data_IF_726816771693
#
_entry.id   IF_726816771693
#
_cell.length_a   1.000
_cell.length_b   1.000
_cell.length_c   1.000
_cell.angle_alpha   90.00
_cell.angle_beta   90.00
_cell.angle_gamma   90.00
#
_symmetry.space_group_name_H-M   'P 1'
#
loop_
_entity.id
_entity.type
_entity.pdbx_description
1 polymer ?
#
# COMPACT_ATOMS: atom_id res chain seq x y z
N UNK A 1 -15.45 -33.15 9.96
CA UNK A 1 -14.72 -32.25 9.37
C UNK A 1 -14.10 -31.56 10.03
N UNK A 2 -13.09 -30.95 10.31
CA UNK A 2 -12.76 -29.63 11.14
C UNK A 2 -12.81 -28.50 10.12
N UNK A 3 -13.20 -28.90 9.36
CA UNK A 3 -13.48 -27.09 8.18
C UNK A 3 -14.69 -27.53 7.00
N UNK A 4 -14.95 -26.76 6.72
CA UNK A 4 -15.63 -26.16 5.50
C UNK A 4 -15.34 -26.17 4.09
N UNK A 5 -15.90 -26.13 3.10
CA UNK A 5 -15.95 -25.74 1.93
C UNK A 5 -15.66 -24.53 1.71
N UNK A 6 -16.15 -23.67 2.32
CA UNK A 6 -16.29 -22.44 2.45
C UNK A 6 -14.85 -21.49 3.42
N UNK A 7 -14.47 -22.37 4.42
CA UNK A 7 -13.10 -22.07 4.64
C UNK A 7 -11.92 -22.62 3.93
N UNK A 8 -11.71 -23.03 2.81
CA UNK A 8 -11.21 -23.54 1.98
C UNK A 8 -10.83 -22.28 1.23
N UNK A 9 -12.50 -22.00 0.64
CA UNK A 9 -12.22 -20.73 0.02
C UNK A 9 -12.02 -19.57 0.26
N UNK A 10 -12.21 -19.77 1.84
CA UNK A 10 -11.66 -18.22 2.26
C UNK A 10 -9.87 -18.68 2.46
N UNK A 11 -9.50 -19.25 2.91
CA UNK A 11 -7.76 -19.72 2.76
C UNK A 11 -7.40 -19.23 1.71
N UNK A 12 -8.26 -19.86 0.48
CA UNK A 12 -7.58 -19.23 -0.89
C UNK A 12 -7.59 -17.68 -1.29
N UNK A 13 -8.65 -17.30 -0.64
CA UNK A 13 -9.14 -15.97 -0.95
C UNK A 13 -7.78 -14.91 -0.23
N UNK A 14 -7.86 -15.16 0.83
CA UNK A 14 -6.55 -14.69 1.69
C UNK A 14 -5.46 -14.83 1.27
N UNK A 15 -4.83 -16.12 0.85
CA UNK A 15 -3.43 -16.37 0.54
C UNK A 15 -3.10 -16.56 -0.77
N UNK A 16 -3.88 -16.48 -1.70
CA UNK A 16 -3.63 -16.48 -2.71
C UNK A 16 -3.61 -18.21 -3.73
N UNK A 17 -3.27 -19.21 -2.62
CA UNK A 17 -2.89 -20.59 -2.85
C UNK A 17 -4.00 -21.65 -4.00
N UNK A 18 -3.56 -22.43 -4.23
CA UNK A 18 -4.16 -23.45 -4.97
C UNK A 18 -5.11 -23.97 -4.17
N UNK A 19 -6.65 -24.54 -4.51
CA UNK A 19 -7.45 -24.75 -4.21
C UNK A 19 -7.12 -26.26 -2.88
N UNK A 20 -5.95 -26.63 -3.61
CA UNK A 20 -6.37 -28.41 -2.81
C UNK A 20 -4.85 -27.96 -2.08
N UNK A 21 -4.03 -26.79 -2.37
CA UNK A 21 -2.66 -26.87 -1.18
C UNK A 21 -3.74 -26.06 0.12
N UNK A 22 -4.75 -25.18 -0.33
CA UNK A 22 -5.14 -24.34 0.91
C UNK A 22 -6.29 -26.07 1.97
N UNK A 23 -6.79 -26.64 0.87
CA UNK A 23 -7.50 -27.82 1.94
C UNK A 23 -6.00 -28.87 2.55
N UNK A 24 -4.95 -28.79 2.13
CA UNK A 24 -3.98 -29.00 2.80
C UNK A 24 -3.61 -28.62 3.55
N UNK A 25 -3.39 -27.54 4.03
CA UNK A 25 -3.13 -26.68 4.66
C UNK A 25 -3.92 -27.01 5.84
N UNK A 26 -5.24 -26.59 5.54
CA UNK A 26 -6.80 -26.82 6.59
C UNK A 26 -6.61 -28.39 7.11
N UNK A 27 -6.41 -29.39 6.69
CA UNK A 27 -5.93 -30.51 7.49
C UNK A 27 -5.17 -30.77 8.08
N UNK A 28 -3.34 -29.97 7.77
CA UNK A 28 -2.60 -30.43 8.40
C UNK A 28 -2.06 -29.17 9.38
N UNK A 29 -3.55 -28.53 9.87
CA UNK A 29 -3.63 -27.26 10.92
C UNK A 29 -4.84 -27.43 11.92
N UNK A 30 -5.70 -29.03 11.57
CA UNK A 30 -7.07 -28.71 12.08
C UNK A 30 -8.12 -27.95 11.86
N UNK A 31 -8.27 -27.19 10.52
CA UNK A 31 -9.00 -25.96 10.39
C UNK A 31 -8.33 -24.97 11.24
N UNK A 32 -7.30 -24.82 11.42
CA UNK A 32 -6.81 -23.02 11.91
C UNK A 32 -6.58 -22.89 10.88
N UNK A 33 -7.44 -21.39 10.30
CA UNK A 33 -6.84 -20.24 8.98
C UNK A 33 -5.55 -20.04 9.55
N UNK A 34 -5.75 -19.54 10.71
CA UNK A 34 -4.04 -18.52 11.30
C UNK A 34 -3.00 -19.42 10.93
N UNK A 35 -2.76 -20.63 11.35
CA UNK A 35 -1.82 -22.01 11.41
C UNK A 35 -1.66 -22.53 9.59
N UNK A 36 -2.89 -22.55 9.22
CA UNK A 36 -2.73 -23.07 7.84
C UNK A 36 -2.44 -21.88 6.74
N UNK A 37 -2.35 -20.56 7.36
CA UNK A 37 -1.30 -19.65 6.18
C UNK A 37 -0.30 -19.63 6.34
N UNK A 38 0.44 -19.86 7.77
CA UNK A 38 1.85 -20.01 8.20
C UNK A 38 2.23 -21.08 6.93
N UNK A 39 1.76 -22.60 7.67
CA UNK A 39 1.95 -23.49 7.08
C UNK A 39 2.57 -23.31 5.36
N UNK A 40 1.04 -23.02 4.83
CA UNK A 40 1.48 -22.73 3.49
C UNK A 40 2.76 -21.70 3.29
N UNK A 41 2.76 -20.75 4.08
CA UNK A 41 3.79 -19.15 3.71
C UNK A 41 5.44 -20.36 4.11
N UNK A 42 5.86 -21.22 5.04
CA UNK A 42 6.37 -22.03 5.53
C UNK A 42 7.12 -23.07 4.04
N UNK A 43 6.09 -23.08 3.50
CA UNK A 43 6.15 -24.32 2.11
C UNK A 43 6.43 -23.64 0.99
N UNK A 44 6.44 -22.13 0.95
CA UNK A 44 6.36 -21.22 -0.18
C UNK A 44 5.13 -21.55 -1.69
N UNK A 45 4.23 -22.22 -0.76
CA UNK A 45 2.62 -22.50 -1.43
C UNK A 45 1.85 -20.83 -1.24
N UNK A 46 1.87 -20.77 -0.49
CA UNK A 46 0.77 -19.43 -0.13
C UNK A 46 2.24 -17.95 -0.31
N UNK A 47 1.95 -16.93 -1.53
CA UNK A 47 1.82 -15.95 -2.05
C UNK A 47 2.06 -14.92 -1.18
N UNK A 48 2.23 -14.79 0.05
CA UNK A 48 1.79 -13.76 0.67
C UNK A 48 3.05 -12.21 0.73
N UNK A 49 3.87 -12.71 -0.06
CA UNK A 49 5.02 -11.07 -0.87
C UNK A 49 5.25 -11.17 -2.34
N UNK A 50 4.83 -12.75 -2.90
CA UNK A 50 5.27 -12.82 -4.67
C UNK A 50 3.78 -12.19 -5.48
N UNK A 51 3.60 -11.24 -5.04
CA UNK A 51 2.82 -10.39 -6.14
C UNK A 51 4.01 -8.82 -6.82
N UNK A 52 5.19 -8.47 -5.86
CA UNK A 52 5.64 -7.38 -6.43
C UNK A 52 7.17 -8.18 -6.81
N UNK A 53 7.03 -9.34 -6.87
CA UNK A 53 7.73 -10.24 -7.66
C UNK A 53 7.54 -10.57 -8.77
N UNK A 54 6.28 -10.23 -9.04
CA UNK A 54 6.06 -10.89 -11.04
C UNK A 54 6.05 -9.70 -11.66
N UNK A 55 6.55 -10.05 -13.13
CA UNK A 55 6.54 -9.23 -14.03
C UNK A 55 5.56 -8.52 -14.16
N UNK A 56 4.91 -7.48 -13.72
CA UNK A 56 3.97 -6.91 -14.43
C UNK A 56 4.49 -5.57 -15.65
N UNK A 57 4.87 -7.17 -17.01
CA UNK A 57 5.00 -5.98 -18.72
C UNK A 57 4.18 -5.36 -18.75
N UNK A 58 2.46 -5.16 -18.65
CA UNK A 58 1.71 -4.86 -19.06
C UNK A 58 1.01 -3.19 -18.06
N UNK A 59 0.53 -2.41 -18.65
CA UNK A 59 -0.26 -1.25 -18.10
C UNK A 59 -0.51 -0.23 -18.71
N UNK A 60 -0.75 1.06 -18.19
CA UNK A 60 -1.29 1.79 -18.43
C UNK A 60 -0.47 3.55 -18.27
N UNK A 61 0.08 4.19 -19.20
CA UNK A 61 0.69 5.62 -18.89
C UNK A 61 -0.67 6.13 -18.66
N UNK A 62 -0.80 7.32 -17.68
CA UNK A 62 -1.97 8.26 -18.50
C UNK A 62 -1.00 10.05 -17.72
N UNK A 63 -1.83 10.66 -18.72
CA UNK A 63 -1.46 11.84 -18.23
C UNK A 63 -2.75 13.16 -17.75
N UNK A 64 -2.01 14.09 -16.76
CA UNK A 64 -3.20 15.12 -16.47
C UNK A 64 -2.55 16.26 -16.28
N UNK A 65 -3.63 16.87 -16.99
CA UNK A 65 -2.93 18.51 -17.43
C UNK A 65 -3.78 19.60 -16.44
N UNK A 66 -3.50 20.20 -15.44
CA UNK A 66 -4.25 21.02 -14.36
C UNK A 66 -4.05 22.51 -14.47
N UNK A 67 -4.97 23.38 -14.83
CA UNK A 67 -5.04 24.90 -15.08
C UNK A 67 -4.03 25.61 -15.96
N UNK A 68 -5.09 24.84 -17.43
CA UNK A 68 -4.09 25.24 -18.66
C UNK A 68 -2.58 25.04 -18.71
N UNK A 69 -2.18 23.96 -18.18
CA UNK A 69 -0.74 24.26 -18.55
C UNK A 69 0.25 23.79 -17.49
N UNK A 70 -0.59 24.57 -16.02
CA UNK A 70 0.42 24.99 -14.93
C UNK A 70 1.19 24.00 -14.20
N UNK A 71 0.16 22.54 -13.91
CA UNK A 71 0.70 21.10 -13.78
C UNK A 71 0.64 20.60 -14.72
N UNK A 72 1.51 19.49 -14.72
CA UNK A 72 1.46 18.47 -15.30
C UNK A 72 2.02 17.10 -14.77
N UNK A 73 1.17 16.13 -14.77
CA UNK A 73 1.42 14.76 -14.28
C UNK A 73 1.68 13.69 -15.28
N UNK A 74 2.51 13.08 -15.12
CA UNK A 74 2.25 11.32 -15.96
C UNK A 74 2.85 10.28 -14.77
N UNK A 75 2.29 9.27 -15.00
CA UNK A 75 1.88 8.37 -14.08
C UNK A 75 1.70 6.92 -15.01
N UNK A 76 2.95 6.01 -14.52
CA UNK A 76 2.51 4.74 -15.52
C UNK A 76 2.35 3.88 -13.89
N UNK A 77 0.87 2.90 -14.22
CA UNK A 77 0.57 1.96 -13.63
C UNK A 77 0.59 0.41 -14.44
N UNK A 78 1.46 -0.56 -13.43
CA UNK A 78 1.46 -1.54 -14.07
C UNK A 78 0.76 -2.68 -13.69
N UNK A 79 0.18 -3.40 -14.70
CA UNK A 79 -0.63 -4.60 -14.33
C UNK A 79 -0.14 -6.01 -15.01
N UNK A 80 -0.52 -7.33 -14.62
CA UNK A 80 0.02 -9.01 -15.17
C UNK A 80 -0.41 -9.00 -16.46
N UNK A 81 -1.41 -8.02 -16.64
CA UNK A 81 -2.31 -8.52 -18.24
C UNK A 81 -2.92 -7.33 -19.04
N UNK A 82 -2.96 -7.67 -20.21
CA UNK A 82 -3.63 -6.21 -20.81
C UNK A 82 -5.09 -6.62 -20.93
N UNK A 83 -5.92 -6.99 -20.67
CA UNK A 83 -7.02 -7.54 -19.94
C UNK A 83 -7.40 -6.74 -19.16
N UNK A 84 -6.53 -6.50 -18.16
CA UNK A 84 -7.04 -5.76 -16.64
C UNK A 84 -6.04 -4.16 -17.20
N UNK A 85 -5.25 -3.82 -18.40
CA UNK A 85 -4.93 -2.36 -18.54
C UNK A 85 -6.20 -2.01 -19.08
N UNK A 86 -6.86 -2.91 -19.91
CA UNK A 86 -8.28 -2.02 -20.73
C UNK A 86 -9.17 -1.88 -20.15
N UNK A 87 -9.94 -2.21 -18.59
CA UNK A 87 -10.99 -2.31 -18.10
C UNK A 87 -11.24 -0.87 -18.08
N UNK A 88 -12.22 -0.36 -17.57
CA UNK A 88 -12.36 0.92 -17.49
C UNK A 88 -11.88 1.34 -15.37
N UNK A 89 -12.03 0.20 -15.04
CA UNK A 89 -12.01 0.56 -13.55
C UNK A 89 -10.60 0.77 -13.53
N UNK A 90 -9.58 0.11 -14.17
CA UNK A 90 -8.40 0.05 -14.03
C UNK A 90 -7.99 1.81 -14.93
N UNK A 91 -8.07 1.69 -16.11
CA UNK A 91 -7.80 3.15 -16.59
C UNK A 91 -8.45 4.42 -15.81
N UNK A 92 -9.64 4.31 -14.49
CA UNK A 92 -10.26 4.90 -13.77
C UNK A 92 -9.23 5.37 -12.47
N UNK A 93 -8.75 3.59 -12.00
CA UNK A 93 -8.17 4.04 -11.36
C UNK A 93 -6.78 4.85 -11.73
N UNK A 94 -6.14 4.55 -12.73
CA UNK A 94 -4.90 5.33 -12.92
C UNK A 94 -5.34 6.80 -13.10
N UNK A 95 -5.79 7.31 -13.69
CA UNK A 95 -6.61 8.41 -13.65
C UNK A 95 -6.98 9.35 -12.34
N UNK A 96 -7.30 8.74 -11.11
CA UNK A 96 -7.48 9.17 -10.19
C UNK A 96 -5.93 9.03 -9.33
N UNK A 97 -4.97 8.41 -9.63
CA UNK A 97 -3.82 8.61 -9.23
C UNK A 97 -2.97 9.82 -9.85
N UNK A 98 -3.10 10.02 -10.71
CA UNK A 98 -2.55 10.88 -11.81
C UNK A 98 -3.24 12.45 -10.91
N UNK A 99 -4.08 12.35 -10.54
CA UNK A 99 -5.45 13.81 -10.01
C UNK A 99 -4.81 13.83 -8.18
N UNK A 100 -4.63 12.16 -7.45
CA UNK A 100 -3.50 12.67 -6.33
C UNK A 100 -2.51 13.20 -6.51
N UNK A 101 -1.51 13.19 -7.47
CA UNK A 101 -0.26 12.74 -7.56
C UNK A 101 -0.10 15.12 -7.98
N UNK A 102 -1.26 15.03 -8.75
CA UNK A 102 -1.66 16.53 -9.30
C UNK A 102 -1.48 17.85 -7.83
N UNK A 103 -2.29 17.10 -6.66
CA UNK A 103 -3.06 17.89 -5.68
C UNK A 103 -1.73 18.14 -4.27
N UNK A 104 -1.31 16.19 -4.39
CA UNK A 104 -0.48 16.45 -2.98
C UNK A 104 1.11 16.21 -3.74
N UNK A 105 1.33 16.58 -4.76
CA UNK A 105 2.56 16.36 -5.05
C UNK A 105 4.03 15.21 -4.50
N UNK A 106 3.41 14.03 -4.18
CA UNK A 106 4.57 13.56 -3.65
C UNK A 106 6.34 13.24 -4.11
N UNK A 107 6.89 13.15 -3.60
CA UNK A 107 8.53 13.19 -4.16
C UNK A 107 8.85 11.67 -4.44
N UNK A 108 8.26 10.76 -3.64
CA UNK A 108 8.76 9.18 -3.80
C UNK A 108 7.44 8.78 -3.82
N UNK A 109 7.48 7.47 -4.23
CA UNK A 109 5.79 6.41 -4.23
C UNK A 109 6.14 5.76 -3.20
N UNK A 110 6.81 5.13 -2.70
CA UNK A 110 6.97 3.97 -1.69
C UNK A 110 7.99 4.47 -0.53
N UNK A 111 7.98 4.06 0.95
CA UNK A 111 8.79 4.32 2.15
C UNK A 111 10.56 4.19 1.86
N UNK A 112 10.33 3.06 0.79
CA UNK A 112 12.00 2.37 0.54
C UNK A 112 12.41 3.10 -0.56
N UNK A 113 12.11 3.90 -1.15
CA UNK A 113 12.28 5.25 -2.29
C UNK A 113 13.05 5.93 -1.71
N UNK A 114 12.64 6.30 -0.18
CA UNK A 114 13.46 7.46 0.73
C UNK A 114 14.41 6.79 0.80
N UNK A 115 15.55 8.25 0.73
CA UNK A 115 16.85 7.80 0.81
C UNK A 115 17.37 7.80 2.41
N UNK A 116 17.99 6.79 3.09
CA UNK A 116 18.40 6.94 4.71
C UNK A 116 19.13 8.35 5.17
N UNK A 117 19.48 9.04 4.34
CA UNK A 117 20.38 10.37 4.10
C UNK A 117 19.67 11.34 4.44
N UNK A 118 18.53 11.69 3.49
CA UNK A 118 16.67 12.20 3.41
C UNK A 118 16.14 11.85 5.05
N UNK A 119 16.17 11.03 5.36
CA UNK A 119 15.49 10.17 6.87
C UNK A 119 16.21 10.48 8.04
N UNK A 120 17.59 10.74 7.94
CA UNK A 120 18.83 11.09 8.84
C UNK A 120 18.24 12.55 8.92
N UNK A 121 18.74 13.41 8.14
CA UNK A 121 18.42 14.65 7.96
C UNK A 121 17.59 15.21 8.88
N UNK A 122 16.27 14.71 8.10
CA UNK A 122 14.67 15.40 8.78
C UNK A 122 14.44 15.20 10.24
N UNK A 123 15.14 13.93 10.94
CA UNK A 123 15.74 13.68 12.02
C UNK A 123 16.74 15.22 12.76
N UNK A 124 17.61 15.00 12.26
CA UNK A 124 18.16 16.01 12.60
C UNK A 124 17.70 17.64 13.12
N UNK A 125 16.58 18.14 11.54
CA UNK A 125 15.99 19.26 11.74
C UNK A 125 14.92 18.71 13.05
N UNK A 126 14.02 17.85 13.03
CA UNK A 126 12.57 17.51 14.03
C UNK A 126 13.81 18.03 15.07
N UNK A 127 14.91 17.38 15.67
CA UNK A 127 15.44 17.42 16.89
C UNK A 127 15.87 18.57 17.26
N UNK A 128 16.60 19.53 16.11
CA UNK A 128 16.57 20.71 16.69
C UNK A 128 15.66 21.62 16.57
N UNK A 129 14.20 21.47 16.08
CA UNK A 129 13.14 22.15 16.11
C UNK A 129 12.72 22.34 17.37
N UNK A 130 12.72 20.70 18.21
CA UNK A 130 12.14 20.23 19.74
C UNK A 130 13.48 20.95 20.55
N UNK A 131 14.63 21.25 20.37
CA UNK A 131 15.28 21.90 21.00
C UNK A 131 15.17 23.18 21.13
N UNK A 132 15.26 23.99 20.02
CA UNK A 132 15.28 25.48 19.79
C UNK A 132 13.63 26.26 20.41
N UNK A 133 12.80 24.48 20.33
CA UNK A 133 11.12 25.20 21.73
C UNK A 133 11.89 25.40 22.38
N UNK A 134 11.55 26.68 23.49
CA UNK A 134 11.43 26.68 25.27
C UNK A 134 10.44 25.90 25.58
N UNK A 135 9.08 25.27 24.92
CA UNK A 135 8.35 24.08 26.09
C UNK A 135 8.40 22.87 25.34
N UNK A 136 9.52 22.37 24.25
CA UNK A 136 9.76 21.08 24.16
C UNK A 136 10.47 20.95 24.61
N UNK A 137 11.71 21.89 24.77
CA UNK A 137 13.28 21.23 25.13
C UNK A 137 13.58 20.86 26.87
N UNK A 138 12.75 21.14 27.56
CA UNK A 138 12.72 20.55 28.87
C UNK A 138 12.07 19.62 28.90
N UNK A 139 11.30 18.14 27.73
CA UNK A 139 10.91 17.23 28.01
C UNK A 139 11.72 16.31 28.03
N UNK A 140 11.38 15.23 28.73
CA UNK A 140 12.02 13.75 28.69
C UNK A 140 13.10 13.44 27.52
N UNK A 141 14.18 12.79 27.04
CA UNK A 141 14.47 12.28 26.11
C UNK A 141 13.85 11.19 25.18
N UNK A 142 13.35 10.57 25.99
CA UNK A 142 12.18 9.31 25.71
C UNK A 142 10.83 9.67 24.91
N UNK A 143 10.65 11.44 25.33
CA UNK A 143 9.72 12.30 25.14
C UNK A 143 9.98 12.59 23.42
N UNK A 144 11.38 13.39 23.72
CA UNK A 144 11.75 14.12 22.50
C UNK A 144 11.89 13.10 21.17
N UNK A 145 12.16 11.68 21.52
CA UNK A 145 12.32 10.54 20.43
C UNK A 145 10.78 10.28 20.05
N UNK A 146 9.36 10.11 20.56
CA UNK A 146 8.47 10.13 20.30
C UNK A 146 7.89 11.07 19.12
N UNK A 147 8.18 12.22 19.80
CA UNK A 147 7.79 13.50 18.98
C UNK A 147 8.59 13.07 17.93
N UNK A 148 9.76 13.51 17.44
CA UNK A 148 10.59 13.11 16.47
C UNK A 148 10.16 11.61 15.38
N UNK A 149 9.84 11.24 15.96
CA UNK A 149 9.09 10.00 15.20
C UNK A 149 7.41 10.12 14.62
N UNK A 150 6.80 11.06 15.44
CA UNK A 150 5.76 11.44 15.00
C UNK A 150 6.28 12.27 13.93
N UNK A 151 7.30 13.53 13.50
CA UNK A 151 7.26 13.96 12.78
C UNK A 151 7.96 13.58 11.29
N UNK A 152 8.37 12.17 11.90
CA UNK A 152 8.88 11.12 10.59
C UNK A 152 7.90 10.48 9.75
N UNK A 153 6.36 10.45 10.26
CA UNK A 153 5.54 9.95 10.30
C UNK A 153 4.64 10.87 9.30
N UNK A 154 4.52 12.37 9.97
CA UNK A 154 4.44 13.00 8.96
C UNK A 154 4.55 13.51 7.48
N UNK A 155 6.12 13.33 7.25
CA UNK A 155 6.99 13.49 6.70
C UNK A 155 6.64 12.69 5.51
N UNK A 156 6.62 10.99 5.91
CA UNK A 156 6.37 10.19 4.83
C UNK A 156 4.84 10.67 4.31
N UNK A 157 3.96 10.53 5.34
CA UNK A 157 2.15 10.94 5.22
C UNK A 157 2.02 12.36 3.45
N UNK A 158 3.27 13.07 3.79
CA UNK A 158 3.41 14.53 2.42
C UNK A 158 4.17 14.06 1.25
N UNK A 159 5.05 13.23 1.91
CA UNK A 159 6.40 13.23 0.73
C UNK A 159 6.27 11.80 -0.03
N UNK A 160 5.13 10.93 0.60
CA UNK A 160 5.56 8.84 -0.17
C UNK A 160 3.93 9.07 -0.54
N UNK A 161 3.71 9.03 -1.74
CA UNK A 161 2.42 9.23 -2.61
C UNK A 161 1.30 7.94 -2.21
N UNK A 162 1.86 6.44 -1.53
CA UNK A 162 1.29 5.44 -0.69
C UNK A 162 1.08 6.19 0.60
N UNK A 163 1.33 6.90 0.91
CA UNK A 163 1.22 6.80 2.91
C UNK A 163 0.30 8.61 3.09
N UNK A 164 0.35 9.16 1.64
CA UNK A 164 -0.39 10.25 1.56
C UNK A 164 -2.25 9.80 2.05
N UNK A 165 -2.91 10.71 2.63
CA UNK A 165 -4.40 11.13 2.66
C UNK A 165 -4.85 10.81 1.08
N UNK A 166 -5.95 9.96 1.02
CA UNK A 166 -6.37 9.69 -0.74
C UNK A 166 -7.18 10.70 -0.91
N UNK A 167 -7.16 11.72 -1.82
CA UNK A 167 -8.07 12.75 -1.98
C UNK A 167 -9.40 12.85 -1.96
N UNK A 168 -10.05 11.24 -2.80
CA UNK A 168 -11.75 11.04 -2.71
C UNK A 168 -11.87 10.99 -0.90
N UNK A 169 -11.11 10.07 -0.25
CA UNK A 169 -11.20 9.62 1.18
C UNK A 169 -9.99 9.52 1.96
N UNK A 170 -10.40 10.98 2.84
CA UNK A 170 -9.32 11.21 3.46
C UNK A 170 -8.97 10.35 4.79
N UNK A 171 -9.81 9.48 4.90
CA UNK A 171 -9.76 8.68 6.18
C UNK A 171 -8.81 7.97 5.94
N UNK A 172 -8.14 6.91 4.81
CA UNK A 172 -7.82 6.11 4.03
C UNK A 172 -6.75 6.40 3.97
N UNK A 173 -5.20 5.84 3.52
CA UNK A 173 -3.90 6.03 2.21
C UNK A 173 -4.48 5.77 1.30
N UNK A 174 -3.12 6.45 0.18
CA UNK A 174 -3.66 5.84 -0.88
C UNK A 174 -3.19 4.52 -1.06
N UNK A 175 -2.57 3.40 -0.82
CA UNK A 175 -2.24 2.21 -0.62
C UNK A 175 -3.25 1.25 -0.27
N UNK A 176 -4.44 1.99 0.40
CA UNK A 176 -5.17 1.31 0.73
C UNK A 176 -6.68 0.82 -0.36
N UNK A 177 -6.46 2.20 -1.29
CA UNK A 177 -7.53 2.06 -2.47
C UNK A 177 -7.87 0.64 -2.87
N UNK A 178 -8.86 0.72 -2.87
CA UNK A 178 -9.50 -0.70 -2.91
C UNK A 178 -9.93 -1.29 -4.30
N UNK A 179 -8.66 -1.29 -5.27
CA UNK A 179 -8.69 -1.52 -6.49
C UNK A 179 -7.86 -3.27 -6.35
N UNK A 180 -7.84 -3.68 -5.68
CA UNK A 180 -8.28 -5.09 -5.32
C UNK A 180 -9.43 -5.65 -5.19
N UNK A 181 -10.52 -5.62 -6.17
CA UNK A 181 -11.54 -5.17 -6.93
C UNK A 181 -12.72 -5.25 -5.55
N UNK A 182 -13.47 -4.06 -5.95
CA UNK A 182 -15.17 -4.25 -5.55
C UNK A 182 -15.71 -5.21 -6.19
N UNK A 183 -15.64 -6.51 -5.74
CA UNK A 183 -16.87 -7.64 -6.14
C UNK A 183 -18.17 -6.74 -5.87
N UNK A 184 -18.28 -5.73 -6.87
CA UNK A 184 -20.23 -5.89 -6.88
C UNK A 184 -20.64 -6.05 -8.39
N UNK A 185 -20.83 -7.89 -8.36
CA UNK A 185 -21.24 -8.61 -8.91
C UNK A 185 -22.93 -8.04 -8.10
N UNK A 186 -23.73 -7.80 -9.15
CA UNK A 186 -25.29 -7.70 -8.93
C UNK A 186 -25.68 -7.49 -10.46
N UNK A 187 -26.07 -8.53 -11.17
CA UNK A 187 -26.77 -8.82 -12.65
C UNK A 187 -27.63 -9.44 -11.45
N UNK A 188 -28.76 -8.94 -11.07
CA UNK A 188 -30.21 -9.69 -10.12
C UNK A 188 -31.22 -8.47 -10.26
#
# INVERSE_FOLDING_TARGET
MAFTAKDVQELRQRTGAGMMDCKKALEATDGNAEKATEWLREKGIATAAKKAGRIASQGVVDSYIHMGGKVGVLVEVNCETDFVAKGEGFLQFVHEVALQIAAAKPTYVSKEEVPAEVIAHEKEIALAQINNDPKMASKPDAVKEKIVEGKIETYYKENVLLEQAYVREPSRPVSYTHLTLPTIWSCG
#
